data_IF_022274330187
#
_entry.id   IF_022274330187
#
_cell.length_a   1.000
_cell.length_b   1.000
_cell.length_c   1.000
_cell.angle_alpha   90.00
_cell.angle_beta   90.00
_cell.angle_gamma   90.00
#
_symmetry.space_group_name_H-M   'P 1'
#
loop_
_entity.id
_entity.type
_entity.pdbx_description
1 polymer ?
#
# COMPACT_ATOMS: atom_id res chain seq x y z
N UNK A 1 6.90 12.02 8.65
CA UNK A 1 6.82 10.24 8.14
C UNK A 1 7.90 9.73 8.54
N UNK A 2 7.82 8.34 9.68
CA UNK A 2 8.87 7.71 10.26
C UNK A 2 9.34 6.68 9.22
N UNK A 3 11.12 6.62 9.94
CA UNK A 3 12.06 5.92 9.31
C UNK A 3 12.48 6.73 7.67
N UNK A 4 11.29 7.74 7.41
CA UNK A 4 11.85 8.37 5.71
C UNK A 4 12.79 8.28 5.38
N UNK A 5 14.01 8.82 5.60
CA UNK A 5 15.15 8.65 4.88
C UNK A 5 16.17 7.19 4.90
N UNK A 6 15.55 6.46 5.57
CA UNK A 6 16.24 4.86 5.59
C UNK A 6 15.61 3.79 4.62
N UNK A 7 14.01 4.54 4.22
CA UNK A 7 13.10 3.69 3.58
C UNK A 7 13.41 4.74 2.07
N UNK A 8 13.94 5.68 1.77
CA UNK A 8 13.85 6.07 0.51
C UNK A 8 15.36 5.36 -0.15
N UNK A 9 16.49 5.50 1.10
CA UNK A 9 17.67 4.91 1.00
C UNK A 9 17.44 3.68 0.40
N UNK A 10 16.78 2.68 0.94
CA UNK A 10 16.64 1.35 0.38
C UNK A 10 15.22 0.91 -0.67
N UNK A 11 14.76 1.73 -1.02
CA UNK A 11 13.29 1.18 -1.87
C UNK A 11 13.25 2.62 -3.32
N UNK A 12 13.87 3.55 -2.52
CA UNK A 12 13.94 5.19 -3.67
C UNK A 12 12.60 5.20 -3.96
N UNK A 13 12.38 5.63 -5.49
CA UNK A 13 10.75 5.79 -6.34
C UNK A 13 9.95 4.61 -5.69
N UNK A 14 10.15 3.37 -4.86
CA UNK A 14 9.35 2.44 -4.73
C UNK A 14 8.44 2.90 -3.43
N UNK A 15 8.94 3.45 -2.28
CA UNK A 15 8.64 4.13 -1.27
C UNK A 15 7.48 5.23 -1.36
N UNK A 16 6.32 4.60 -1.34
CA UNK A 16 4.72 5.66 -1.52
C UNK A 16 4.64 5.82 -0.44
N UNK A 17 4.32 7.07 0.13
CA UNK A 17 3.54 7.86 1.08
C UNK A 17 2.62 8.10 0.97
N UNK A 18 1.20 7.99 1.47
CA UNK A 18 0.09 8.13 1.72
C UNK A 18 -0.62 9.43 2.50
N UNK A 19 -0.73 10.19 3.07
CA UNK A 19 -1.13 11.18 3.66
C UNK A 19 -2.69 11.83 4.04
N UNK A 20 -3.78 10.99 4.66
CA UNK A 20 -5.12 10.34 4.98
C UNK A 20 -5.44 12.29 5.13
N UNK A 21 -4.70 13.04 5.85
CA UNK A 21 -5.34 14.11 6.42
C UNK A 21 -4.84 15.31 6.03
N UNK A 22 -3.47 15.14 5.70
CA UNK A 22 -2.93 16.29 4.67
C UNK A 22 -2.54 16.33 3.84
N UNK A 23 -2.70 17.48 2.61
CA UNK A 23 -2.28 18.09 1.62
C UNK A 23 -0.77 17.88 1.69
N UNK A 24 0.03 17.80 1.19
CA UNK A 24 1.11 17.99 1.19
C UNK A 24 2.31 17.54 -0.04
N UNK A 25 2.52 18.61 -1.05
CA UNK A 25 3.12 18.01 -2.16
C UNK A 25 4.74 17.95 -1.97
N UNK A 26 5.56 16.61 -2.33
CA UNK A 26 4.99 15.83 -3.35
C UNK A 26 3.94 14.41 -2.83
N UNK A 27 3.28 14.48 -1.90
CA UNK A 27 2.62 13.12 -1.14
C UNK A 27 1.34 12.94 -1.93
N UNK A 28 0.69 11.75 -2.00
CA UNK A 28 -0.45 11.39 -2.17
C UNK A 28 -1.70 11.52 -0.92
N UNK A 29 -2.77 12.49 -1.23
CA UNK A 29 -3.41 12.62 -0.57
C UNK A 29 -4.51 12.05 -0.21
N UNK A 30 -4.84 10.77 0.79
CA UNK A 30 -6.43 10.53 1.27
C UNK A 30 -5.99 8.96 1.40
N UNK A 31 -7.00 8.07 1.18
CA UNK A 31 -6.05 6.36 2.04
C UNK A 31 -6.22 5.51 0.24
N UNK A 32 -5.18 4.86 0.25
CA UNK A 32 -4.42 4.06 -0.33
C UNK A 32 -5.78 3.52 -1.35
N UNK A 33 -6.06 3.64 -2.87
CA UNK A 33 -7.01 3.55 -3.47
C UNK A 33 -6.49 2.65 -4.69
N UNK A 34 -7.69 1.84 -5.15
CA UNK A 34 -7.28 1.19 -6.42
C UNK A 34 -6.52 1.34 -7.27
N UNK A 35 -6.54 2.40 -8.21
CA UNK A 35 -6.07 3.68 -8.78
C UNK A 35 -4.56 3.53 -8.14
N UNK A 36 -4.19 4.03 -7.11
CA UNK A 36 -2.66 3.97 -6.16
C UNK A 36 -1.79 2.72 -6.65
N UNK A 37 -2.63 1.72 -6.41
CA UNK A 37 -2.16 0.46 -6.53
C UNK A 37 -1.86 -0.24 -7.67
N UNK A 38 -2.90 0.64 -9.03
CA UNK A 38 -2.53 0.45 -10.17
C UNK A 38 -1.22 0.86 -10.98
N UNK A 39 -0.99 2.34 -10.34
CA UNK A 39 -0.25 3.18 -10.77
C UNK A 39 0.86 2.77 -10.22
N UNK A 40 1.07 2.09 -8.98
CA UNK A 40 2.47 2.11 -8.19
C UNK A 40 3.03 0.59 -8.10
N UNK A 41 1.89 -0.51 -8.61
CA UNK A 41 2.39 -1.98 -8.86
C UNK A 41 3.44 -2.30 -9.70
N UNK A 42 4.41 -3.09 -9.11
CA UNK A 42 4.98 -3.78 -10.24
C UNK A 42 4.07 -5.10 -10.87
N UNK A 43 3.84 -5.32 -12.15
CA UNK A 43 2.29 -6.33 -12.41
C UNK A 43 3.20 -8.02 -12.65
N UNK A 44 5.03 -7.69 -12.21
CA UNK A 44 5.46 -8.91 -12.23
C UNK A 44 5.53 -9.68 -10.72
N UNK A 45 5.55 -8.78 -9.75
CA UNK A 45 5.13 -9.10 -7.84
C UNK A 45 3.98 -9.49 -7.68
N UNK A 46 3.73 -11.27 -7.62
CA UNK A 46 2.72 -11.91 -7.23
C UNK A 46 2.44 -11.54 -5.76
N UNK A 47 2.92 -11.21 -4.55
CA UNK A 47 3.15 -11.67 -3.45
C UNK A 47 2.51 -10.03 -2.90
N UNK A 48 1.49 -9.50 -2.11
CA UNK A 48 1.28 -8.99 -1.46
C UNK A 48 1.05 -9.03 0.29
N UNK A 49 2.04 -8.06 0.63
CA UNK A 49 2.29 -8.43 2.12
C UNK A 49 1.82 -7.01 2.70
N UNK A 50 0.43 -7.42 3.69
CA UNK A 50 -0.53 -6.21 4.76
C UNK A 50 -0.16 -6.51 6.05
N UNK A 51 -0.15 -5.07 6.75
CA UNK A 51 0.22 -5.69 7.95
C UNK A 51 -0.43 -3.79 8.29
N UNK A 52 -0.98 -3.36 9.61
CA UNK A 52 -1.83 -2.42 10.42
C UNK A 52 -3.10 -2.55 10.93
N UNK A 53 -3.91 -1.26 10.91
CA UNK A 53 -5.10 -1.56 11.91
C UNK A 53 -5.97 -2.51 11.11
N UNK A 54 -6.58 -3.22 12.12
CA UNK A 54 -7.63 -4.25 11.33
C UNK A 54 -9.17 -3.62 10.30
N UNK A 55 -9.22 -2.35 10.15
CA UNK A 55 -10.27 -1.42 9.92
C UNK A 55 -9.42 -0.80 8.40
N UNK A 56 -7.74 -0.89 8.49
CA UNK A 56 -7.40 -0.81 7.19
C UNK A 56 -6.95 -1.80 6.23
N UNK A 57 -7.04 -3.19 6.94
CA UNK A 57 -6.51 -4.45 6.56
C UNK A 57 -7.64 -4.91 6.04
N UNK A 58 -8.56 -4.67 6.52
CA UNK A 58 -10.58 -4.76 5.79
C UNK A 58 -10.30 -4.13 4.69
N UNK A 59 -10.35 -2.50 4.52
CA UNK A 59 -10.32 -2.35 3.47
C UNK A 59 -9.64 -2.35 2.45
N UNK A 60 -8.14 -2.86 2.50
CA UNK A 60 -7.23 -2.65 1.58
C UNK A 60 -7.62 -4.76 0.58
N UNK A 61 -8.01 -5.35 1.84
CA UNK A 61 -8.79 -6.80 1.51
C UNK A 61 -9.72 -6.45 0.12
N UNK A 62 -10.29 -5.80 0.66
CA UNK A 62 -11.47 -5.29 -0.25
C UNK A 62 -11.46 -4.85 -1.82
N UNK A 63 -10.33 -3.82 -1.66
CA UNK A 63 -9.94 -3.37 -3.02
C UNK A 63 -8.96 -4.58 -3.54
N UNK A 64 -8.23 -5.52 -2.91
CA UNK A 64 -7.35 -6.45 -3.78
C UNK A 64 -8.26 -7.55 -4.21
N UNK A 65 -9.48 -7.84 -3.46
CA UNK A 65 -10.76 -8.45 -4.31
C UNK A 65 -11.09 -7.80 -5.34
N UNK A 66 -11.35 -6.67 -5.33
CA UNK A 66 -11.78 -5.73 -6.74
C UNK A 66 -10.71 -5.67 -7.83
N UNK A 67 -9.68 -6.21 -8.27
CA UNK A 67 -8.29 -5.65 -8.00
C UNK A 67 -7.93 -7.42 -8.84
N UNK A 68 -8.72 -8.38 -8.39
CA UNK A 68 -8.94 -9.83 -9.06
C UNK A 68 -7.83 -10.54 -8.25
N UNK A 69 -7.19 -9.92 -7.21
CA UNK A 69 -5.62 -10.39 -6.68
C UNK A 69 -6.33 -11.50 -5.77
N UNK A 70 -6.08 -12.84 -6.00
CA UNK A 70 -6.42 -14.24 -5.58
C UNK A 70 -5.69 -14.04 -3.87
N UNK A 71 -6.69 -14.98 -3.26
CA UNK A 71 -6.31 -14.83 -1.98
C UNK A 71 -4.74 -15.65 -0.91
N UNK A 72 -4.52 -16.42 -1.80
CA UNK A 72 -3.08 -17.06 -2.04
C UNK A 72 -2.04 -16.11 -1.94
N UNK A 73 -1.96 -15.14 -2.54
CA UNK A 73 -0.90 -14.14 -2.59
C UNK A 73 -1.08 -12.97 -1.77
N UNK A 74 -1.94 -13.14 -0.70
CA UNK A 74 -1.98 -11.93 0.10
C UNK A 74 -1.17 -12.22 1.24
N UNK A 75 -0.57 -12.12 2.11
CA UNK A 75 0.22 -12.44 2.89
C UNK A 75 -0.29 -11.44 4.17
N UNK A 76 -1.19 -11.38 5.16
CA UNK A 76 -1.30 -10.65 6.15
C UNK A 76 -0.72 -10.87 7.30
N UNK A 77 -0.11 -10.05 7.97
CA UNK A 77 0.37 -10.15 9.46
C UNK A 77 -0.64 -10.02 10.33
N UNK A 78 -0.88 -11.06 11.04
CA UNK A 78 -2.16 -10.90 11.99
C UNK A 78 -2.77 -12.52 12.70
N UNK A 79 -2.64 -12.54 14.02
CA UNK A 79 -3.18 -13.46 14.72
C UNK A 79 -4.47 -13.59 14.88
#
# INVERSE_FOLDING_TARGET
>A
MILKEEFEKLLGDNFINVLSDEEFPPYEHGFVTEEMIKKHRNSESKYIYLCGPKATMKAMQAIFESLGIEKEYIVKEGF
#
